data_IF_868648118989
#
_entry.id   IF_868648118989
#
_cell.length_a   1.000
_cell.length_b   1.000
_cell.length_c   1.000
_cell.angle_alpha   90.00
_cell.angle_beta   90.00
_cell.angle_gamma   90.00
#
_symmetry.space_group_name_H-M   'P 1'
#
loop_
_entity.id
_entity.type
_entity.pdbx_description
1 polymer ?
#
# COMPACT_ATOMS: atom_id res chain seq x y z
N UNK A 1 5.62 -8.52 2.28
CA UNK A 1 5.10 -7.08 1.69
C UNK A 1 4.04 -7.32 2.19
N UNK A 2 3.41 -6.05 2.54
CA UNK A 2 1.86 -5.72 2.60
C UNK A 2 1.69 -4.16 2.35
N UNK A 3 -0.15 -4.33 1.77
CA UNK A 3 -0.50 -2.79 1.59
C UNK A 3 -1.90 -3.18 2.57
N UNK A 4 -1.64 -1.52 3.48
CA UNK A 4 -2.83 -1.32 4.38
C UNK A 4 -3.40 -0.02 3.54
N UNK A 5 -4.66 -0.32 3.71
CA UNK A 5 -5.21 1.12 3.50
C UNK A 5 -6.29 1.19 4.31
N UNK A 6 -6.39 2.72 4.88
CA UNK A 6 -7.00 3.08 5.82
C UNK A 6 -6.84 2.63 7.37
N UNK A 7 -7.38 3.21 8.01
CA UNK A 7 -7.21 2.66 9.45
C UNK A 7 -6.97 1.46 9.94
N UNK A 8 -8.46 1.30 9.42
CA UNK A 8 -8.64 -0.48 10.12
C UNK A 8 -7.38 -1.39 9.80
N UNK A 9 -6.98 -1.39 8.19
CA UNK A 9 -5.73 -2.19 7.59
C UNK A 9 -4.66 -2.07 8.39
N UNK A 10 -4.57 -0.23 8.93
CA UNK A 10 -3.33 0.51 9.86
C UNK A 10 -2.94 -0.60 11.05
N UNK A 11 -4.36 -0.95 11.63
CA UNK A 11 -4.60 -1.40 12.99
C UNK A 11 -3.77 -3.12 12.72
N UNK A 12 -3.35 -3.38 12.28
CA UNK A 12 -2.74 -4.59 11.66
C UNK A 12 -1.20 -4.74 11.52
N UNK A 13 -0.62 -3.64 11.32
CA UNK A 13 0.67 -3.24 11.85
C UNK A 13 1.48 -3.61 12.65
N UNK A 14 1.21 -3.77 13.77
CA UNK A 14 1.59 -4.54 15.07
C UNK A 14 1.86 -6.19 14.80
N UNK A 15 0.91 -6.77 13.81
CA UNK A 15 0.67 -8.52 13.67
C UNK A 15 1.76 -8.51 12.76
N UNK A 16 2.22 -7.46 12.13
CA UNK A 16 3.20 -7.83 10.99
C UNK A 16 4.77 -7.67 10.93
N UNK A 17 4.87 -7.37 12.08
CA UNK A 17 6.24 -6.99 12.61
C UNK A 17 6.85 -5.89 12.44
N UNK A 18 8.04 -6.57 11.70
CA UNK A 18 8.93 -5.58 10.82
C UNK A 18 9.17 -6.14 9.52
N UNK A 19 7.88 -6.50 8.91
CA UNK A 19 7.49 -6.60 7.41
C UNK A 19 7.23 -4.98 6.80
N UNK A 20 7.98 -5.12 5.87
CA UNK A 20 7.39 -4.08 5.17
C UNK A 20 6.16 -3.92 4.82
N UNK A 21 5.79 -2.22 4.99
CA UNK A 21 4.19 -1.94 5.08
C UNK A 21 4.17 -0.90 3.65
N UNK A 22 3.44 -0.93 2.82
CA UNK A 22 2.91 0.36 2.20
C UNK A 22 1.34 0.95 2.46
N UNK A 23 1.06 2.03 3.56
CA UNK A 23 0.02 2.74 4.07
C UNK A 23 -0.38 3.71 2.86
N UNK A 24 -1.64 3.69 3.09
CA UNK A 24 -2.03 4.61 2.73
C UNK A 24 -3.80 5.44 2.96
N UNK A 25 -4.46 6.27 2.57
CA UNK A 25 -6.08 6.58 2.71
C UNK A 25 -6.52 5.30 2.04
N UNK A 26 -8.22 5.01 2.60
CA UNK A 26 -8.75 3.93 2.31
C UNK A 26 -9.46 4.40 0.92
N UNK A 27 -9.67 3.61 -0.82
CA UNK A 27 -9.90 4.00 -1.35
C UNK A 27 -11.61 4.05 -1.68
N UNK A 28 -12.01 4.07 -0.71
CA UNK A 28 -13.25 4.74 -0.64
C UNK A 28 -13.95 5.59 -0.55
N UNK A 29 -15.03 6.33 -1.35
CA UNK A 29 -15.33 7.85 -1.89
C UNK A 29 -15.49 8.23 -0.68
N UNK A 30 -15.56 8.44 0.37
CA UNK A 30 -15.79 9.16 1.71
C UNK A 30 -14.56 8.93 1.92
N UNK A 31 -13.38 9.01 1.39
CA UNK A 31 -12.01 9.06 2.04
C UNK A 31 -10.70 9.68 0.70
N UNK A 32 -11.16 9.10 -0.14
CA UNK A 32 -10.43 9.08 -0.89
C UNK A 32 -10.05 10.62 -1.71
N UNK A 33 -10.74 11.52 -1.65
CA UNK A 33 -10.08 12.85 -1.65
C UNK A 33 -9.45 13.49 -0.44
N UNK A 34 -9.46 12.22 0.34
CA UNK A 34 -8.79 12.95 1.93
C UNK A 34 -7.50 12.37 1.68
N UNK A 35 -6.25 12.10 0.99
CA UNK A 35 -5.28 11.25 0.61
C UNK A 35 -4.99 9.93 0.33
N UNK A 36 -5.79 9.67 -0.28
CA UNK A 36 -5.76 8.27 -1.39
C UNK A 36 -5.60 8.78 -3.15
N UNK A 37 -5.89 9.78 -3.73
CA UNK A 37 -5.28 10.38 -4.98
C UNK A 37 -4.76 10.89 -4.57
N UNK A 38 -2.93 10.80 -5.51
CA UNK A 38 -1.64 11.08 -5.19
C UNK A 38 -0.75 9.62 -4.41
N UNK A 39 -1.51 9.37 -3.42
CA UNK A 39 -0.30 8.27 -2.43
C UNK A 39 -0.14 7.03 -3.41
N UNK A 40 -0.26 7.23 -5.02
CA UNK A 40 0.63 6.07 -5.59
C UNK A 40 1.10 4.92 -4.79
N UNK A 41 -0.04 3.96 -3.68
CA UNK A 41 0.15 3.04 -3.57
C UNK A 41 0.72 1.48 -4.11
N UNK A 42 0.16 1.76 -5.78
CA UNK A 42 1.09 0.30 -6.24
C UNK A 42 2.63 0.66 -6.78
N UNK A 43 3.02 2.18 -7.43
CA UNK A 43 4.11 2.39 -7.55
C UNK A 43 5.16 2.15 -6.44
N UNK A 44 4.51 3.00 -4.97
CA UNK A 44 5.49 2.31 -4.17
C UNK A 44 5.74 1.26 -3.55
N UNK A 45 4.86 0.32 -4.08
CA UNK A 45 4.67 -1.26 -3.67
C UNK A 45 5.95 -1.94 -4.56
N UNK A 46 5.72 -1.20 -5.80
CA UNK A 46 6.98 -1.75 -6.67
C UNK A 46 8.29 -1.27 -6.64
N UNK A 47 8.81 0.25 -5.98
CA UNK A 47 9.78 0.43 -5.31
C UNK A 47 10.10 -0.24 -4.38
N UNK A 48 9.50 -0.63 -3.22
CA UNK A 48 9.65 -1.13 -1.79
C UNK A 48 10.02 -2.97 -2.43
N UNK A 49 9.92 -3.52 -3.15
CA UNK A 49 9.66 -4.90 -3.68
C UNK A 49 11.15 -4.70 -4.63
N UNK A 50 11.19 -4.00 -5.35
CA UNK A 50 13.00 -3.76 -6.04
C UNK A 50 13.74 -3.00 -5.19
N UNK A 51 13.17 -2.08 -4.05
CA UNK A 51 14.83 -2.42 -3.00
C UNK A 51 14.88 -3.22 -2.05
N UNK A 52 14.03 -4.50 -2.31
CA UNK A 52 14.13 -5.96 -1.41
C UNK A 52 15.13 -6.82 -2.49
N UNK A 53 15.21 -6.17 -3.69
CA UNK A 53 15.83 -7.44 -4.88
C UNK A 53 14.29 -8.37 -5.41
N UNK A 54 13.29 -7.96 -5.09
CA UNK A 54 12.17 -8.96 -5.42
C UNK A 54 11.44 -8.20 -6.67
N UNK A 55 10.61 -9.05 -7.52
CA UNK A 55 9.93 -8.61 -8.51
C UNK A 55 9.03 -7.71 -8.60
N UNK A 56 9.04 -6.40 -9.66
CA UNK A 56 7.46 -5.86 -9.02
C UNK A 56 6.59 -6.52 -9.43
N UNK A 57 4.94 -5.61 -8.98
CA UNK A 57 4.15 -6.94 -10.01
C UNK A 57 3.41 -6.07 -10.66
N UNK A 58 2.85 -6.70 -11.89
CA UNK A 58 2.05 -5.93 -12.72
C UNK A 58 0.71 -5.49 -12.34
N UNK A 59 0.22 -4.79 -12.86
CA UNK A 59 -1.11 -3.81 -12.06
C UNK A 59 -1.90 -3.77 -13.05
N UNK A 60 -1.27 -3.56 -14.16
CA UNK A 60 -2.58 -4.10 -15.44
C UNK A 60 -3.87 -4.89 -15.42
N UNK A 61 -4.90 -4.78 -15.67
CA UNK A 61 -5.65 -5.06 -15.22
C UNK A 61 -6.06 -5.71 -17.06
N UNK A 62 -7.29 -6.73 -17.68
CA UNK A 62 -7.14 -7.11 -18.77
C UNK A 62 -8.14 -5.89 -19.15
#
# INVERSE_FOLDING_TARGET
>A
MSILWGRDARNLRPLLGQLPSVESSHPSPMSADRGFFGSRPFSRANDLLERQGAQPVDWRLP
#
